data_IF_008988608354
#
_entry.id   IF_008988608354
#
_cell.length_a   1.000
_cell.length_b   1.000
_cell.length_c   1.000
_cell.angle_alpha   90.00
_cell.angle_beta   90.00
_cell.angle_gamma   90.00
#
_symmetry.space_group_name_H-M   'P 1'
#
loop_
_entity.id
_entity.type
_entity.pdbx_description
1 polymer ?
#
# COMPACT_ATOMS: atom_id res chain seq x y z
N UNK A 1 1.73 -8.65 -3.80
CA UNK A 1 1.55 -8.07 -2.32
C UNK A 1 1.08 -6.90 -2.78
N UNK A 2 0.24 -6.44 -2.44
CA UNK A 2 0.05 -4.96 -2.32
C UNK A 2 -0.53 -4.25 -0.92
N UNK A 3 0.49 -3.72 -0.32
CA UNK A 3 0.50 -3.48 0.67
C UNK A 3 0.29 -1.30 1.00
N UNK A 4 -0.77 -1.67 1.65
CA UNK A 4 -1.26 -0.14 1.80
C UNK A 4 -1.42 0.59 3.40
N UNK A 5 -0.34 1.66 3.58
CA UNK A 5 -0.32 2.39 4.86
C UNK A 5 -0.46 3.58 4.96
N UNK A 6 -1.49 4.00 5.86
CA UNK A 6 -1.45 5.12 6.29
C UNK A 6 -1.17 5.71 7.55
N UNK A 7 -0.06 6.68 7.71
CA UNK A 7 0.09 7.05 8.97
C UNK A 7 0.99 6.12 9.49
N UNK A 8 0.84 5.73 10.99
CA UNK A 8 1.75 4.76 12.05
C UNK A 8 1.27 3.28 11.06
N UNK A 9 0.16 3.16 10.05
CA UNK A 9 -0.06 1.64 9.53
C UNK A 9 1.10 1.26 9.30
N UNK A 10 2.30 2.07 8.62
CA UNK A 10 3.43 1.32 7.86
C UNK A 10 4.41 0.55 9.17
N UNK A 11 3.87 0.65 10.57
CA UNK A 11 4.96 -0.16 10.65
C UNK A 11 4.68 -2.11 11.39
N UNK A 12 3.16 -2.37 10.85
CA UNK A 12 3.18 -3.78 10.59
C UNK A 12 3.74 -4.43 9.29
N UNK A 13 3.72 -3.50 8.18
CA UNK A 13 4.24 -3.76 6.67
C UNK A 13 5.46 -3.44 7.18
N UNK A 14 6.64 -2.66 7.61
CA UNK A 14 8.25 -2.98 7.89
C UNK A 14 8.14 -3.99 8.64
N UNK A 15 7.62 -4.59 9.76
CA UNK A 15 7.66 -6.19 9.99
C UNK A 15 7.89 -7.02 8.84
N UNK A 16 6.36 -7.26 8.32
CA UNK A 16 6.15 -8.12 7.54
C UNK A 16 7.21 -8.17 6.22
N UNK A 17 7.77 -7.09 5.32
CA UNK A 17 8.57 -6.89 4.76
C UNK A 17 9.95 -7.93 4.80
N UNK A 18 10.03 -7.00 6.24
CA UNK A 18 12.01 -8.10 6.78
C UNK A 18 11.85 -8.86 7.12
N UNK A 19 10.49 -9.49 7.78
CA UNK A 19 10.47 -10.95 7.73
C UNK A 19 10.07 -11.92 6.50
N UNK A 20 9.54 -11.25 5.27
CA UNK A 20 9.55 -11.97 3.90
C UNK A 20 10.90 -11.85 3.50
N UNK A 21 11.73 -10.85 3.04
CA UNK A 21 12.66 -11.09 2.50
C UNK A 21 14.09 -11.75 3.32
N UNK A 22 13.96 -11.29 4.99
CA UNK A 22 14.76 -12.55 5.40
C UNK A 22 14.94 -13.55 5.91
N UNK A 23 13.49 -14.44 5.96
CA UNK A 23 13.42 -16.16 6.36
C UNK A 23 12.23 -16.50 5.13
N UNK A 24 11.91 -16.14 4.03
CA UNK A 24 11.09 -16.56 2.99
C UNK A 24 12.43 -16.93 1.70
N UNK A 25 13.11 -17.83 1.92
CA UNK A 25 13.65 -17.97 0.88
C UNK A 25 13.50 -17.79 -1.00
N UNK A 26 14.28 -17.03 -2.00
CA UNK A 26 13.52 -17.36 -3.16
C UNK A 26 12.22 -16.50 -3.35
N UNK A 27 12.07 -15.70 -2.45
CA UNK A 27 10.70 -15.18 -2.72
C UNK A 27 10.54 -14.28 -3.87
N UNK A 28 9.66 -14.82 -5.68
CA UNK A 28 9.76 -14.44 -6.66
C UNK A 28 8.26 -13.07 -6.68
N UNK A 29 7.37 -12.96 -5.46
CA UNK A 29 6.27 -12.51 -5.39
C UNK A 29 6.55 -10.99 -5.95
N UNK A 30 5.80 -9.94 -6.42
CA UNK A 30 5.92 -8.71 -6.64
C UNK A 30 5.06 -7.83 -5.12
N UNK A 31 5.97 -6.97 -4.49
CA UNK A 31 6.00 -6.47 -3.26
C UNK A 31 5.30 -5.09 -3.70
N UNK A 32 4.73 -4.59 -3.60
CA UNK A 32 4.11 -3.31 -3.58
C UNK A 32 3.57 -2.31 -2.46
N UNK A 33 4.52 -1.70 -2.20
CA UNK A 33 4.10 -0.63 -0.94
C UNK A 33 3.42 0.53 -1.05
N UNK A 34 2.44 1.22 -1.00
CA UNK A 34 1.70 2.67 -0.95
C UNK A 34 2.02 3.26 0.45
N UNK A 35 2.89 3.65 0.73
CA UNK A 35 2.59 4.86 1.84
C UNK A 35 2.31 6.13 2.03
N UNK A 36 1.33 6.30 2.79
CA UNK A 36 0.87 8.01 3.24
C UNK A 36 1.22 8.61 4.17
N UNK A 37 2.36 9.39 4.35
CA UNK A 37 2.72 10.09 5.01
C UNK A 37 2.29 10.82 5.76
N UNK A 38 2.35 12.16 6.39
CA UNK A 38 1.59 13.79 6.41
C UNK A 38 2.98 14.30 6.50
N UNK A 39 4.03 14.28 6.87
CA UNK A 39 5.34 14.92 6.08
C UNK A 39 6.05 14.23 5.93
N UNK A 40 7.08 14.57 5.49
CA UNK A 40 8.40 13.94 4.84
C UNK A 40 9.64 13.51 6.53
N UNK A 41 8.98 14.03 7.05
CA UNK A 41 10.12 13.61 8.36
C UNK A 41 9.45 12.14 8.79
N UNK A 42 8.31 11.35 8.67
CA UNK A 42 7.65 10.52 8.67
C UNK A 42 8.24 9.47 7.35
N UNK A 43 8.77 10.08 6.42
CA UNK A 43 9.29 9.30 5.39
C UNK A 43 10.38 9.11 6.11
N UNK A 44 11.43 9.73 6.78
CA UNK A 44 12.96 9.76 6.84
C UNK A 44 12.63 8.64 8.28
N UNK A 45 11.89 8.46 8.82
CA UNK A 45 11.47 7.33 9.67
C UNK A 45 11.28 5.84 8.92
N UNK A 46 11.30 5.62 7.62
CA UNK A 46 11.55 5.05 6.94
C UNK A 46 12.83 4.94 6.32
N UNK A 47 14.28 5.34 6.66
CA UNK A 47 15.23 5.58 6.44
C UNK A 47 16.57 5.29 7.59
N UNK A 48 15.69 5.33 8.55
CA UNK A 48 16.58 5.59 10.05
C UNK A 48 17.18 4.04 10.08
N UNK A 49 18.48 3.88 10.73
CA UNK A 49 19.71 2.76 10.64
C UNK A 49 19.25 1.70 11.37
N UNK A 50 18.21 1.30 11.95
CA UNK A 50 18.07 0.05 12.35
C UNK A 50 16.36 -0.72 11.58
N UNK A 51 15.82 0.23 10.80
CA UNK A 51 14.72 -0.02 9.82
C UNK A 51 14.81 -0.25 8.18
N UNK A 52 15.84 -0.30 8.06
CA UNK A 52 16.36 0.08 6.87
C UNK A 52 15.60 -0.82 5.21
N UNK A 53 14.73 0.02 5.03
CA UNK A 53 13.41 -0.80 3.90
C UNK A 53 14.45 -0.27 2.70
N UNK A 54 15.58 0.40 2.63
CA UNK A 54 16.46 0.86 1.23
C UNK A 54 17.10 -0.19 1.02
N UNK A 55 17.75 -1.27 1.97
CA UNK A 55 18.24 -2.72 1.59
C UNK A 55 17.68 -3.89 0.90
N UNK A 56 16.12 -3.18 1.34
CA UNK A 56 15.16 -4.16 0.20
C UNK A 56 14.80 -3.49 -1.40
N UNK A 57 15.43 -2.62 -1.40
CA UNK A 57 15.04 -1.71 -2.74
C UNK A 57 16.14 -2.02 -3.68
N UNK A 58 17.02 -3.05 -3.33
CA UNK A 58 17.61 -3.36 -4.31
C UNK A 58 17.33 -5.33 -4.48
N UNK A 59 16.42 -5.45 -3.88
CA UNK A 59 15.38 -7.00 -4.14
C UNK A 59 14.51 -6.43 -5.38
N UNK A 60 14.62 -6.96 -6.38
CA UNK A 60 14.07 -6.79 -7.99
C UNK A 60 12.27 -6.80 -7.59
N UNK A 61 11.92 -7.36 -6.90
CA UNK A 61 10.48 -7.81 -6.39
C UNK A 61 10.20 -6.62 -5.95
N UNK A 62 10.57 -5.98 -5.06
CA UNK A 62 10.37 -4.98 -4.07
C UNK A 62 10.11 -3.58 -4.78
N UNK A 63 8.77 -2.60 -4.72
CA UNK A 63 8.56 -1.49 -4.65
C UNK A 63 8.39 -0.69 -3.86
N UNK A 64 8.29 0.03 -3.94
CA UNK A 64 7.69 1.26 -2.34
C UNK A 64 7.69 2.80 -3.25
N UNK A 65 6.09 3.23 -2.85
CA UNK A 65 5.53 4.83 -3.10
C UNK A 65 4.58 5.42 -1.95
N UNK A 66 5.59 6.82 -2.33
CA UNK A 66 5.05 7.38 -1.13
C UNK A 66 4.45 8.97 -1.66
N UNK A 67 3.36 8.98 -0.84
CA UNK A 67 2.24 10.13 -1.09
C UNK A 67 2.54 10.54 0.33
N UNK A 68 3.03 11.99 0.06
CA UNK A 68 3.06 13.45 0.75
C UNK A 68 1.61 14.06 1.41
N UNK A 69 1.30 14.90 1.69
CA UNK A 69 0.24 15.66 1.91
C UNK A 69 1.07 16.68 1.01
N UNK A 70 0.09 17.32 0.18
CA UNK A 70 0.85 18.90 -0.81
C UNK A 70 1.45 20.04 0.16
N UNK A 71 0.39 20.16 1.23
CA UNK A 71 -0.28 21.04 2.25
C UNK A 71 -0.30 20.94 3.51
N UNK A 72 0.73 19.96 3.98
CA UNK A 72 1.06 19.59 5.15
C UNK A 72 0.38 20.52 6.42
N UNK A 73 0.68 21.88 6.36
CA UNK A 73 0.63 23.09 7.22
C UNK A 73 -1.30 23.31 7.37
N UNK A 74 -1.53 22.99 6.06
CA UNK A 74 -3.26 23.22 6.52
C UNK A 74 -4.01 21.79 6.59
N UNK A 75 -3.64 20.65 6.95
CA UNK A 75 -3.64 19.09 7.33
C UNK A 75 -4.63 18.53 5.80
N UNK A 76 -4.04 19.47 4.78
CA UNK A 76 -4.49 18.82 3.56
C UNK A 76 -4.98 17.12 3.54
N UNK A 77 -5.37 16.34 2.74
CA UNK A 77 -5.05 15.19 2.80
C UNK A 77 -3.74 14.28 2.08
N UNK A 78 -3.50 13.33 2.76
CA UNK A 78 -2.52 12.77 1.86
C UNK A 78 -2.99 12.23 0.64
N UNK A 79 -2.76 12.31 -0.50
CA UNK A 79 -2.56 11.98 -1.61
C UNK A 79 -2.04 10.87 -1.89
N UNK A 80 -2.47 10.12 -1.29
CA UNK A 80 -2.48 7.77 -1.58
C UNK A 80 -3.38 7.55 -2.53
N UNK A 81 -4.38 8.31 -2.94
CA UNK A 81 -5.35 8.24 -4.30
C UNK A 81 -4.63 8.19 -5.19
N UNK A 82 -4.14 9.46 -5.62
CA UNK A 82 -3.24 9.84 -6.67
C UNK A 82 -1.79 8.60 -6.75
N UNK A 83 -1.31 8.85 -5.70
CA UNK A 83 0.30 7.42 -5.97
C UNK A 83 -0.07 6.19 -6.53
N UNK A 84 -1.85 5.53 -5.96
CA UNK A 84 -2.47 4.50 -6.77
C UNK A 84 -2.86 4.76 -8.23
N UNK A 85 -3.09 5.43 -8.14
CA UNK A 85 -3.74 6.11 -9.34
C UNK A 85 -2.65 6.33 -10.82
N UNK A 86 -1.66 6.82 -10.30
CA UNK A 86 -0.55 6.86 -11.01
C UNK A 86 0.15 5.70 -11.16
N UNK A 87 -0.26 4.64 -10.80
CA UNK A 87 0.41 3.17 -10.91
C UNK A 87 -1.38 2.37 -11.29
N UNK A 88 -2.13 2.57 -11.77
CA UNK A 88 -3.01 1.92 -12.06
C UNK A 88 -3.04 0.68 -12.81
N UNK A 89 -1.90 1.15 -14.24
CA UNK A 89 -1.71 -0.28 -14.70
C UNK A 89 -1.18 -1.35 -13.74
N UNK A 90 -0.22 -1.04 -13.17
CA UNK A 90 0.37 -2.06 -12.61
C UNK A 90 -0.41 -2.99 -11.33
N UNK A 91 -1.46 -2.23 -10.64
CA UNK A 91 -2.40 -2.76 -10.09
C UNK A 91 -3.67 -3.82 -10.73
N UNK A 92 -4.00 -2.96 -11.93
CA UNK A 92 -4.49 -3.63 -12.41
C UNK A 92 -4.17 -5.02 -12.91
N UNK A 93 -2.74 -4.93 -13.42
CA UNK A 93 -2.04 -6.11 -13.67
C UNK A 93 -1.72 -7.50 -12.77
N UNK A 94 -1.61 -6.37 -11.39
CA UNK A 94 -0.98 -7.50 -10.21
C UNK A 94 -2.77 -8.31 -9.81
N UNK A 95 -4.30 -7.26 -10.09
CA UNK A 95 -5.13 -7.32 -9.37
C UNK A 95 -5.86 -9.00 -10.37
N UNK A 96 -5.21 -9.05 -11.56
CA UNK A 96 -5.42 -10.49 -12.79
C UNK A 96 -5.00 -11.68 -12.12
N UNK A 97 -3.68 -11.14 -11.32
CA UNK A 97 -3.63 -12.75 -10.57
C UNK A 97 -3.87 -13.18 -9.56
N UNK A 98 -4.47 -14.88 -9.20
CA UNK A 98 -5.03 -15.25 -8.42
C UNK A 98 -4.46 -15.18 -7.13
N UNK A 99 -3.27 -15.22 -6.99
CA UNK A 99 -2.58 -15.07 -5.58
C UNK A 99 -1.72 -13.74 -5.66
N UNK A 100 -2.38 -13.01 -5.81
CA UNK A 100 -2.86 -11.59 -5.21
C UNK A 100 -3.46 -11.20 -4.23
N UNK A 101 -3.06 -10.42 -2.94
CA UNK A 101 -3.27 -10.08 -1.35
C UNK A 101 -3.02 -8.32 -1.43
N UNK A 102 -4.05 -8.26 -0.71
CA UNK A 102 -3.86 -6.93 -0.60
C UNK A 102 -4.75 -6.70 0.97
N UNK A 103 -3.16 -6.00 1.69
CA UNK A 103 -3.27 -6.03 2.97
C UNK A 103 -3.54 -3.99 3.38
N UNK A 104 -4.14 -3.74 4.29
CA UNK A 104 -4.37 -2.05 4.14
C UNK A 104 -3.99 -1.80 5.89
N UNK A 105 -3.65 -1.02 6.46
CA UNK A 105 -3.15 -0.68 7.77
C UNK A 105 -3.52 0.91 8.12
N UNK A 106 -4.07 1.48 9.22
CA UNK A 106 -3.91 2.91 9.14
C UNK A 106 -5.68 3.67 9.73
N UNK A 107 -5.12 4.79 9.98
CA UNK A 107 -7.22 4.90 10.39
C UNK A 107 -8.02 5.41 9.72
N UNK A 108 -9.35 5.20 10.29
CA UNK A 108 -10.61 5.31 9.36
C UNK A 108 -10.98 5.81 7.81
N UNK A 109 -9.91 6.73 7.82
CA UNK A 109 -10.00 7.93 6.65
C UNK A 109 -9.89 7.04 5.35
N UNK A 110 -8.61 6.28 5.69
CA UNK A 110 -7.78 5.53 4.62
C UNK A 110 -9.39 4.80 3.63
N UNK A 111 -10.55 4.02 4.28
CA UNK A 111 -11.40 3.59 3.57
C UNK A 111 -11.86 4.29 2.89
N UNK A 112 -11.97 6.10 2.74
CA UNK A 112 -12.83 6.44 1.86
C UNK A 112 -11.77 6.87 0.43
N UNK A 113 -10.04 6.91 1.23
CA UNK A 113 -9.28 7.48 -0.30
C UNK A 113 -9.45 6.00 -0.93
N UNK A 114 -9.11 4.76 -0.86
CA UNK A 114 -9.01 3.22 -1.18
C UNK A 114 -10.36 3.16 -1.56
N UNK A 115 -11.56 3.64 -1.59
CA UNK A 115 -12.40 3.41 -2.29
C UNK A 115 -12.84 4.27 -3.46
N UNK A 116 -12.39 5.44 -3.52
CA UNK A 116 -12.15 6.47 -4.51
C UNK A 116 -11.16 6.28 -5.20
N UNK A 117 -10.05 5.55 -4.65
CA UNK A 117 -8.69 4.85 -5.62
C UNK A 117 -8.82 4.09 -6.76
N UNK A 118 -9.28 2.95 -5.83
CA UNK A 118 -9.94 1.87 -7.00
C UNK A 118 -11.03 1.80 -7.74
N UNK A 119 -12.19 2.54 -7.37
CA UNK A 119 -13.21 3.12 -8.31
C UNK A 119 -12.79 3.50 -9.74
N UNK A 120 -11.80 4.55 -9.41
CA UNK A 120 -10.91 5.31 -10.66
C UNK A 120 -10.26 4.16 -11.25
N UNK A 121 -9.32 2.95 -10.68
CA UNK A 121 -8.56 2.58 -10.97
C UNK A 121 -8.96 1.34 -12.12
N UNK A 122 -10.48 1.13 -11.06
CA UNK A 122 -11.41 -0.16 -12.05
C UNK A 122 -12.07 0.22 -13.17
N UNK A 123 -12.39 1.67 -13.06
CA UNK A 123 -13.22 2.52 -14.12
C UNK A 123 -14.24 3.41 -13.39
N UNK A 124 -15.22 2.14 -12.45
CA UNK A 124 -16.38 2.73 -11.58
C UNK A 124 -16.17 2.76 -10.27
N UNK A 125 -17.49 2.43 -9.45
CA UNK A 125 -18.00 2.69 -8.08
C UNK A 125 -18.23 0.58 -8.52
N UNK A 126 -18.93 0.61 -8.72
CA UNK A 126 -19.68 -0.66 -9.04
C UNK A 126 -18.49 -1.67 -9.45
N UNK A 127 -17.91 -1.30 -10.29
CA UNK A 127 -16.73 -2.47 -10.49
C UNK A 127 -15.86 -2.72 -9.29
N UNK A 128 -15.77 -1.78 -8.78
CA UNK A 128 -14.58 -1.63 -7.47
C UNK A 128 -15.66 -2.03 -6.39
N UNK A 129 -16.42 -1.97 -5.87
CA UNK A 129 -17.53 -2.85 -5.22
C UNK A 129 -17.63 -4.46 -5.14
N UNK A 130 -17.77 -4.72 -6.44
CA UNK A 130 -17.90 -6.38 -6.70
C UNK A 130 -16.43 -6.89 -6.68
N UNK A 131 -15.34 -6.15 -7.30
CA UNK A 131 -13.96 -6.91 -6.87
C UNK A 131 -13.74 -6.75 -5.56
N UNK A 132 -14.08 -5.72 -5.09
CA UNK A 132 -13.78 -5.97 -3.31
C UNK A 132 -14.12 -7.18 -2.70
N UNK A 133 -15.86 -7.25 -3.17
CA UNK A 133 -16.34 -8.51 -2.54
C UNK A 133 -15.59 -9.77 -2.83
N UNK A 134 -15.22 -10.08 -4.10
CA UNK A 134 -14.70 -11.19 -4.27
C UNK A 134 -13.37 -11.43 -3.68
N UNK A 135 -12.42 -10.12 -3.28
CA UNK A 135 -10.94 -9.91 -2.83
C UNK A 135 -11.45 -10.73 -1.29
N UNK A 136 -12.78 -9.93 -0.42
CA UNK A 136 -12.81 -10.63 0.66
C UNK A 136 -13.01 -11.76 0.51
N UNK A 137 -14.04 -12.30 0.09
CA UNK A 137 -14.89 -13.59 -0.21
C UNK A 137 -13.70 -14.61 -0.37
N UNK A 138 -12.39 -14.17 -1.24
CA UNK A 138 -11.13 -15.25 -1.24
C UNK A 138 -10.52 -14.99 -0.17
N UNK A 139 -10.54 -14.40 0.89
CA UNK A 139 -9.26 -14.13 2.09
C UNK A 139 -8.31 -13.41 1.34
N UNK A 140 -8.39 -12.61 0.59
CA UNK A 140 -7.02 -11.57 -0.46
C UNK A 140 -7.01 -10.21 -0.10
N UNK A 141 -8.33 -9.97 0.73
CA UNK A 141 -8.22 -8.59 1.50
C UNK A 141 -8.02 -8.66 3.17
N UNK A 142 -7.32 -8.27 3.65
CA UNK A 142 -7.08 -8.26 4.96
C UNK A 142 -7.01 -6.47 5.50
N UNK A 143 -7.43 -6.20 6.41
CA UNK A 143 -7.62 -4.70 6.92
C UNK A 143 -7.13 -4.56 8.11
N UNK A 144 -6.66 -3.65 9.07
CA UNK A 144 -6.21 -3.51 10.38
C UNK A 144 -6.57 -1.99 10.65
N UNK A 145 -7.65 -1.55 10.72
CA UNK A 145 -8.06 -0.27 11.17
C UNK A 145 -8.21 0.22 12.52
N UNK A 146 -7.59 1.68 12.89
CA UNK A 146 -8.11 2.26 14.28
C UNK A 146 -8.18 3.62 14.21
#
# INVERSE_FOLDING_TARGET
LILIGMGTGIAPFRAFIKHLYKNVRDWKGQVRLFYGAKSGLELLYLNDKDGDMTQYYDEGTFKAFHAVSPRPAFDDPIALDVAMEDRANEILEMLQYANTHIYVAGYEKIKGVLDKAFASIMGSPEAWKTRKAELIAGGKWAEVIY
#
